data_IF_724946844834
#
_entry.id   IF_724946844834
#
_cell.length_a   1.000
_cell.length_b   1.000
_cell.length_c   1.000
_cell.angle_alpha   90.00
_cell.angle_beta   90.00
_cell.angle_gamma   90.00
#
_symmetry.space_group_name_H-M   'P 1'
#
loop_
_entity.id
_entity.type
_entity.pdbx_description
1 polymer ?
#
# COMPACT_ATOMS: atom_id res chain seq x y z
N UNK A 1 -10.89 23.17 3.50
CA UNK A 1 -10.14 23.07 4.59
C UNK A 1 -9.52 21.38 4.03
N UNK A 2 -8.43 21.60 3.29
CA UNK A 2 -7.92 20.12 2.98
C UNK A 2 -7.40 19.04 4.09
N UNK A 3 -7.48 18.16 4.02
CA UNK A 3 -7.21 17.19 4.86
C UNK A 3 -5.80 16.33 4.77
N UNK A 4 -5.23 17.44 5.83
CA UNK A 4 -3.54 17.07 5.95
C UNK A 4 -3.72 15.81 6.64
N UNK A 5 -3.59 14.50 6.72
CA UNK A 5 -3.14 13.98 6.86
C UNK A 5 -1.56 14.18 7.41
N UNK A 6 -1.29 14.17 8.76
CA UNK A 6 -0.39 14.40 9.67
C UNK A 6 -0.05 12.94 9.56
N UNK A 7 1.61 12.91 8.62
CA UNK A 7 2.59 12.00 8.37
C UNK A 7 3.12 12.03 9.86
N UNK A 8 2.43 11.16 11.18
CA UNK A 8 3.50 11.09 12.00
C UNK A 8 4.91 10.64 11.63
N UNK A 9 5.93 11.30 12.26
CA UNK A 9 7.62 10.93 12.15
C UNK A 9 7.38 9.25 12.35
N UNK A 10 8.21 8.68 11.67
CA UNK A 10 8.82 7.52 11.68
C UNK A 10 9.68 7.00 13.37
N UNK A 11 10.37 8.17 13.75
CA UNK A 11 10.61 8.57 14.97
C UNK A 11 10.32 8.30 16.19
N UNK A 12 8.88 9.42 16.33
CA UNK A 12 7.80 9.00 16.97
C UNK A 12 7.13 7.58 17.22
N UNK A 13 6.92 6.92 15.83
CA UNK A 13 6.32 5.73 15.77
C UNK A 13 7.71 4.85 16.39
N UNK A 14 8.92 5.51 16.15
CA UNK A 14 9.92 4.17 16.88
C UNK A 14 9.71 4.28 18.56
N UNK A 15 9.21 5.30 19.29
CA UNK A 15 9.10 5.46 20.33
C UNK A 15 8.31 4.54 21.07
N UNK A 16 6.97 4.19 20.06
CA UNK A 16 5.85 3.39 20.66
C UNK A 16 6.28 1.90 21.49
N UNK A 17 6.53 1.06 20.53
CA UNK A 17 7.23 0.14 20.57
C UNK A 17 8.23 -0.17 22.03
N UNK A 18 9.27 0.81 22.10
CA UNK A 18 10.40 1.13 23.22
C UNK A 18 9.79 1.04 24.22
N UNK A 19 8.57 2.50 24.52
CA UNK A 19 7.50 2.89 25.65
C UNK A 19 6.82 1.54 26.27
N UNK A 20 5.97 0.82 25.22
CA UNK A 20 5.22 0.05 25.67
C UNK A 20 6.13 -1.80 26.33
N UNK A 21 7.72 -1.92 25.60
CA UNK A 21 8.67 -2.94 26.06
C UNK A 21 8.54 -2.21 27.71
N UNK A 22 9.11 -0.89 28.01
CA UNK A 22 9.61 -0.22 29.38
C UNK A 22 8.29 -0.33 30.14
N UNK A 23 6.94 -0.70 30.15
CA UNK A 23 5.97 -1.69 30.74
C UNK A 23 4.99 -0.16 30.83
N UNK A 24 5.18 1.11 30.46
CA UNK A 24 4.04 2.20 29.89
C UNK A 24 2.72 1.67 28.98
N UNK A 25 1.75 2.49 29.94
CA UNK A 25 0.01 2.04 29.46
C UNK A 25 0.40 2.99 27.50
N UNK A 26 -0.68 2.03 27.18
CA UNK A 26 -1.25 2.80 26.01
C UNK A 26 -1.47 4.62 26.18
N UNK A 27 -2.62 4.46 27.29
CA UNK A 27 -2.75 5.79 27.70
C UNK A 27 -1.54 6.88 28.32
N UNK A 28 -0.73 6.33 28.75
CA UNK A 28 0.86 7.14 29.23
C UNK A 28 1.40 7.53 27.71
N UNK A 29 1.74 6.37 27.30
CA UNK A 29 2.54 6.80 26.15
C UNK A 29 1.70 7.50 24.75
N UNK A 30 0.20 7.81 24.75
CA UNK A 30 -0.29 8.64 24.36
C UNK A 30 -0.35 10.21 24.50
N UNK A 31 -0.24 10.11 25.83
CA UNK A 31 -0.04 11.63 26.50
C UNK A 31 1.64 11.98 26.31
N UNK A 32 2.41 11.54 26.54
CA UNK A 32 3.56 11.59 26.42
C UNK A 32 4.22 12.18 25.03
N UNK A 33 3.75 10.81 24.00
CA UNK A 33 4.03 11.25 22.76
C UNK A 33 2.60 11.79 21.61
N UNK A 34 1.85 12.61 22.51
CA UNK A 34 0.78 13.68 22.08
C UNK A 34 0.10 12.68 20.89
N UNK A 35 0.15 11.45 20.69
CA UNK A 35 -0.46 10.38 19.49
C UNK A 35 -2.13 10.41 19.99
N UNK A 36 -2.89 9.86 18.69
CA UNK A 36 -4.10 9.45 18.87
C UNK A 36 -4.26 8.03 19.65
N UNK A 37 -4.70 7.58 20.52
CA UNK A 37 -5.05 5.80 20.79
C UNK A 37 -4.73 4.55 19.53
N UNK A 38 -5.45 5.12 18.51
CA UNK A 38 -5.44 4.38 17.35
C UNK A 38 -4.37 4.13 16.34
N UNK A 39 -3.62 5.09 16.78
CA UNK A 39 -2.03 5.24 15.74
C UNK A 39 -1.36 4.16 17.04
N UNK A 40 -0.96 4.45 18.01
CA UNK A 40 -0.11 3.50 19.28
C UNK A 40 -0.57 1.98 18.90
N UNK A 41 -2.16 1.81 19.14
CA UNK A 41 -2.50 0.44 18.45
C UNK A 41 -2.12 -0.47 17.33
N UNK A 42 -2.21 0.51 16.31
CA UNK A 42 -1.66 -0.03 14.62
C UNK A 42 -0.48 -0.38 14.56
N UNK A 43 0.31 0.35 15.63
CA UNK A 43 1.94 0.90 15.32
C UNK A 43 2.41 -0.96 16.13
N UNK A 44 1.90 -0.80 17.51
CA UNK A 44 2.10 -2.35 18.09
C UNK A 44 1.59 -3.22 17.39
N UNK A 45 0.41 -3.50 16.95
CA UNK A 45 -0.55 -4.72 16.30
C UNK A 45 0.58 -5.14 14.99
N UNK A 46 1.28 -3.90 14.29
CA UNK A 46 2.13 -3.91 13.12
C UNK A 46 3.86 -4.55 13.67
N UNK A 47 4.33 -4.16 14.88
CA UNK A 47 5.27 -3.65 15.43
C UNK A 47 5.49 -6.05 15.76
N UNK A 48 4.38 -6.26 16.13
CA UNK A 48 3.84 -7.40 17.01
C UNK A 48 4.04 -8.70 15.57
N UNK A 49 3.83 -8.17 14.63
CA UNK A 49 3.40 -9.38 13.35
C UNK A 49 4.68 -9.27 12.62
N UNK A 50 5.53 -7.83 12.50
CA UNK A 50 6.36 -7.80 11.41
C UNK A 50 7.55 -7.51 11.61
N UNK A 51 8.00 -7.38 13.08
CA UNK A 51 9.16 -7.04 14.07
C UNK A 51 9.49 -5.05 13.71
N UNK A 52 8.27 -4.85 12.96
CA UNK A 52 8.95 -3.20 12.58
C UNK A 52 8.04 -1.95 12.19
N UNK A 53 8.50 -0.70 12.84
CA UNK A 53 7.05 0.20 12.72
C UNK A 53 6.07 0.45 11.64
N UNK A 54 6.54 0.37 10.71
CA UNK A 54 5.76 0.93 9.54
C UNK A 54 5.48 -0.32 8.76
N UNK A 55 4.41 -0.84 7.77
CA UNK A 55 3.87 -2.30 7.55
C UNK A 55 4.59 -2.43 5.98
N UNK A 56 5.61 -3.13 5.84
CA UNK A 56 6.72 -3.49 4.83
C UNK A 56 6.16 -3.60 3.70
N UNK A 57 4.59 -3.96 3.37
CA UNK A 57 3.57 -4.27 2.39
C UNK A 57 3.23 -2.58 1.63
N UNK A 58 3.13 -1.63 3.03
CA UNK A 58 2.55 -0.61 2.48
C UNK A 58 3.56 0.01 1.32
N UNK A 59 4.86 0.24 0.99
CA UNK A 59 5.63 0.20 -0.12
C UNK A 59 5.23 -0.66 -1.02
N UNK A 60 4.73 -1.81 -0.78
CA UNK A 60 3.90 -2.91 -2.25
C UNK A 60 2.70 -2.70 -2.31
N UNK A 61 1.88 -1.43 -1.41
CA UNK A 61 0.72 -1.07 -2.20
C UNK A 61 1.04 0.36 -3.54
N UNK A 62 2.13 0.77 -3.38
CA UNK A 62 2.49 1.08 -4.97
C UNK A 62 2.95 -0.07 -5.78
N UNK A 63 3.17 -1.20 -5.48
CA UNK A 63 3.43 -2.23 -6.58
C UNK A 63 2.04 -2.62 -7.51
N UNK A 64 1.99 -1.58 -8.43
CA UNK A 64 0.74 -2.61 -9.08
C UNK A 64 0.50 -4.27 -9.30
N UNK A 65 -0.55 -4.40 -9.20
CA UNK A 65 -0.83 -5.29 -9.21
C UNK A 65 -0.03 -6.34 -10.58
N UNK A 66 -0.22 -7.55 -10.69
CA UNK A 66 1.17 -8.20 -12.09
C UNK A 66 0.01 -8.17 -13.05
N UNK A 67 0.60 -7.53 -13.85
CA UNK A 67 -0.28 -6.70 -15.40
C UNK A 67 0.09 -8.66 -15.51
N UNK A 68 -1.17 -8.50 -15.94
CA UNK A 68 -1.77 -10.11 -16.62
C UNK A 68 -1.34 -9.98 -18.30
N UNK A 69 -1.51 -8.77 -18.71
CA UNK A 69 -1.19 -8.16 -19.96
C UNK A 69 0.45 -7.78 -20.17
N UNK A 70 1.69 -7.98 -21.10
CA UNK A 70 3.04 -7.81 -21.03
C UNK A 70 2.77 -5.99 -21.73
N UNK A 71 4.05 -5.60 -21.46
CA UNK A 71 3.86 -4.19 -22.41
C UNK A 71 3.86 -4.50 -24.08
N UNK A 72 4.53 -5.31 -24.28
CA UNK A 72 4.16 -5.52 -25.48
C UNK A 72 2.75 -6.28 -25.85
N UNK A 73 2.23 -6.51 -25.17
CA UNK A 73 0.65 -6.66 -25.32
C UNK A 73 -0.32 -5.49 -25.55
N UNK A 74 0.11 -4.77 -24.90
CA UNK A 74 -0.48 -3.10 -24.64
C UNK A 74 -0.14 -2.45 -26.01
N UNK A 75 1.25 -2.60 -26.64
CA UNK A 75 1.30 -2.10 -27.81
C UNK A 75 0.44 -2.64 -28.78
N UNK A 76 0.61 -3.79 -28.97
CA UNK A 76 -0.13 -5.15 -29.90
C UNK A 76 -1.40 -4.80 -29.70
N UNK A 77 -2.39 -4.55 -28.76
CA UNK A 77 -3.83 -4.25 -28.39
C UNK A 77 -4.12 -2.72 -29.15
N UNK A 78 -3.04 -1.95 -28.83
CA UNK A 78 -2.93 -0.51 -29.09
C UNK A 78 -3.01 -0.35 -31.12
N UNK A 79 -2.12 -1.27 -31.68
CA UNK A 79 -2.08 -1.11 -32.90
C UNK A 79 -2.91 -1.68 -33.27
N UNK A 80 -3.80 -3.03 -33.12
CA UNK A 80 -5.17 -3.93 -33.16
C UNK A 80 -5.84 -2.69 -32.93
N UNK A 81 -6.41 -2.52 -32.33
CA UNK A 81 -7.44 -0.80 -32.26
C UNK A 81 -7.55 -0.05 -32.91
N UNK A 82 -6.86 0.67 -33.36
CA UNK A 82 -6.20 1.50 -34.43
C UNK A 82 -6.33 1.31 -35.57
N UNK A 83 -6.31 0.09 -36.20
CA UNK A 83 -6.86 -0.81 -37.59
C UNK A 83 -7.71 -0.86 -37.94
N UNK A 84 -8.62 -1.47 -35.91
CA UNK A 84 -9.84 -1.86 -37.03
C UNK A 84 -10.60 -1.44 -35.45
N UNK A 85 -11.26 -0.82 -35.29
CA UNK A 85 -12.13 0.35 -34.13
C UNK A 85 -13.23 -0.82 -33.76
N UNK A 86 -13.77 -1.54 -34.81
CA UNK A 86 -15.22 -2.23 -34.46
C UNK A 86 -14.99 -4.17 -33.87
N UNK A 87 -13.82 -4.15 -33.12
CA UNK A 87 -13.27 -5.54 -32.69
C UNK A 87 -14.02 -5.81 -31.80
N UNK A 88 -14.47 -6.54 -30.87
CA UNK A 88 -14.99 -7.00 -29.75
C UNK A 88 -14.18 -8.02 -29.08
N UNK A 89 -14.79 -7.42 -27.34
CA UNK A 89 -13.49 -7.83 -26.63
C UNK A 89 -13.38 -9.25 -26.74
N UNK A 90 -14.20 -10.29 -26.84
CA UNK A 90 -13.88 -11.77 -26.91
C UNK A 90 -12.70 -11.86 -28.68
N UNK A 91 -13.18 -11.08 -29.48
CA UNK A 91 -12.24 -10.63 -30.50
C UNK A 91 -10.74 -10.69 -30.62
N UNK A 92 -10.39 -9.61 -29.59
CA UNK A 92 -9.27 -9.10 -29.15
C UNK A 92 -8.88 -10.32 -27.87
N UNK A 93 -9.28 -11.18 -27.31
CA UNK A 93 -8.67 -11.96 -26.48
C UNK A 93 -8.17 -13.18 -27.48
N UNK A 94 -8.74 -12.94 -28.24
CA UNK A 94 -8.98 -14.59 -29.44
C UNK A 94 -7.21 -13.85 -29.64
N UNK A 95 -7.04 -12.87 -30.95
CA UNK A 95 -5.97 -12.41 -30.89
C UNK A 95 -4.85 -12.52 -30.65
N UNK A 96 -5.22 -12.01 -29.03
CA UNK A 96 -4.19 -12.05 -28.02
C UNK A 96 -3.54 -13.65 -27.22
N UNK A 97 -4.74 -14.55 -27.54
CA UNK A 97 -4.40 -15.98 -27.23
C UNK A 97 -4.08 -16.52 -29.16
N UNK A 98 -3.57 -15.94 -29.78
CA UNK A 98 -2.90 -16.77 -31.12
C UNK A 98 -2.26 -16.43 -31.44
N UNK A 99 -1.60 -15.20 -30.71
CA UNK A 99 -0.10 -14.90 -30.84
C UNK A 99 0.81 -15.63 -29.67
#
# INVERSE_FOLDING_TARGET
>A
MSPHASVVSDDLKACIPALHHQGYSVQNICNILALRKSLVYKTLAIFSKCGVINNPHQSSCISSHPHILSQADCYFLQNLIDHRHTLYLDELQQELSTK
#
